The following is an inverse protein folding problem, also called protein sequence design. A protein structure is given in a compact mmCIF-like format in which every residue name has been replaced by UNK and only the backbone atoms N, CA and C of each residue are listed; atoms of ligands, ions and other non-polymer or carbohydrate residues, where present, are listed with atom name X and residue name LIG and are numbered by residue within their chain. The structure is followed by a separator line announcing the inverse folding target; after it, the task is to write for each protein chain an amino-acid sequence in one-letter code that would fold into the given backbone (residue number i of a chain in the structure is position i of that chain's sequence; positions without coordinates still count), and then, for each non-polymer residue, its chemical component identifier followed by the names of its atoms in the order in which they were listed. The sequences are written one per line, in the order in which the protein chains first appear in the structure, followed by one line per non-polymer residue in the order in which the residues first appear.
data_IF_247077236987
#
_entry.id   IF_247077236987
#
_cell.length_a   1.000
_cell.length_b   1.000
_cell.length_c   1.000
_cell.angle_alpha   90.00
_cell.angle_beta   90.00
_cell.angle_gamma   90.00
#
_symmetry.space_group_name_H-M   'P 1'
#
loop_
_entity.id
_entity.type
_entity.pdbx_description
1 polymer ?
#
# COMPACT_ATOMS: atom_id res chain seq x y z
N UNK A 1 5.50 -2.27 12.04
CA UNK A 1 4.15 -3.67 12.16
C UNK A 1 4.87 -4.33 11.52
N UNK A 2 5.28 -5.78 11.44
CA UNK A 2 5.74 -6.76 10.43
C UNK A 2 4.75 -7.12 9.46
N UNK A 3 4.22 -7.01 8.70
CA UNK A 3 3.16 -7.19 7.57
C UNK A 3 2.65 -8.89 7.41
N UNK A 4 4.18 -8.96 6.87
CA UNK A 4 4.31 -10.82 6.61
C UNK A 4 3.84 -11.61 8.07
N UNK A 5 3.97 -11.26 9.53
CA UNK A 5 4.03 -11.83 10.58
C UNK A 5 2.62 -11.34 10.41
N UNK A 6 1.93 -10.50 10.45
CA UNK A 6 0.67 -10.31 10.89
C UNK A 6 -0.38 -11.05 9.95
N UNK A 7 -0.05 -11.57 8.76
CA UNK A 7 -0.91 -12.30 7.99
C UNK A 7 -0.65 -14.10 7.80
N UNK A 8 0.25 -14.10 8.93
CA UNK A 8 1.15 -15.84 9.09
C UNK A 8 1.47 -16.15 7.63
N UNK A 9 1.81 -15.16 6.78
CA UNK A 9 3.05 -15.45 5.84
C UNK A 9 4.29 -16.38 5.88
N UNK A 10 4.34 -17.33 5.51
CA UNK A 10 5.68 -17.49 5.59
C UNK A 10 6.76 -17.31 5.09
N UNK A 11 8.20 -17.34 5.12
CA UNK A 11 8.94 -16.67 4.57
C UNK A 11 9.34 -17.52 2.95
N UNK A 12 9.15 -16.71 1.92
CA UNK A 12 9.20 -16.92 0.61
C UNK A 12 7.78 -17.30 0.00
N UNK A 13 6.63 -16.71 0.54
CA UNK A 13 5.58 -16.96 0.20
C UNK A 13 4.58 -15.53 -0.60
N UNK A 14 5.00 -14.53 0.35
CA UNK A 14 4.64 -13.30 -0.39
C UNK A 14 6.20 -12.30 -0.33
N UNK A 15 5.70 -11.45 -1.15
CA UNK A 15 6.34 -10.10 -1.50
C UNK A 15 5.90 -9.02 -0.68
N UNK A 16 7.21 -8.57 0.16
CA UNK A 16 6.61 -7.43 1.35
C UNK A 16 7.37 -5.89 1.05
N UNK A 17 6.11 -5.33 0.25
CA UNK A 17 6.60 -4.01 -0.15
C UNK A 17 6.20 -2.94 1.06
N UNK A 18 7.34 -2.42 1.60
CA UNK A 18 6.77 -1.45 2.65
C UNK A 18 7.64 0.06 2.34
N UNK A 19 6.53 1.07 2.63
CA UNK A 19 7.04 2.53 2.59
C UNK A 19 6.32 3.63 3.77
N UNK A 20 6.73 4.68 3.48
CA UNK A 20 6.04 5.57 4.50
C UNK A 20 4.39 5.36 4.45
N UNK A 21 3.81 4.86 5.57
CA UNK A 21 2.22 4.74 5.19
C UNK A 21 1.67 3.69 5.13
N UNK A 22 2.23 2.19 4.11
CA UNK A 22 1.84 1.48 3.55
C UNK A 22 1.35 2.54 2.01
N UNK A 23 1.27 3.04 1.46
CA UNK A 23 0.78 3.89 0.55
C UNK A 23 1.11 3.61 -0.75
N UNK A 24 0.25 3.35 -1.87
CA UNK A 24 0.38 2.99 -3.20
C UNK A 24 1.02 4.42 -3.83
N UNK A 25 2.40 4.33 -4.06
CA UNK A 25 3.22 5.44 -4.58
C UNK A 25 3.15 5.47 -6.05
N UNK A 26 3.82 6.12 -6.80
CA UNK A 26 4.22 5.56 -8.02
C UNK A 26 5.88 4.99 -8.73
N UNK A 27 6.24 4.65 -7.35
CA UNK A 27 7.52 3.89 -7.29
C UNK A 27 6.39 2.48 -7.02
N UNK A 28 5.58 2.03 -5.80
CA UNK A 28 5.06 0.68 -5.91
C UNK A 28 4.39 -0.19 -6.56
N UNK A 29 3.62 1.08 -7.92
CA UNK A 29 3.11 0.89 -8.77
C UNK A 29 3.88 0.52 -9.78
N UNK A 30 4.78 1.06 -10.24
CA UNK A 30 6.12 0.43 -11.11
C UNK A 30 6.58 -1.11 -10.48
N UNK A 31 6.90 -1.06 -9.72
CA UNK A 31 7.43 -2.37 -8.85
C UNK A 31 6.39 -3.67 -8.95
N UNK A 32 5.15 -2.85 -8.47
CA UNK A 32 3.88 -4.17 -9.15
C UNK A 32 3.78 -4.45 -10.85
N UNK A 33 3.95 -3.67 -11.20
CA UNK A 33 3.83 -3.64 -12.48
C UNK A 33 4.96 -4.44 -13.62
N UNK A 34 6.42 -4.62 -12.62
CA UNK A 34 7.40 -5.65 -13.16
C UNK A 34 6.83 -7.46 -12.27
N UNK A 35 6.04 -6.97 -11.38
CA UNK A 35 5.87 -8.24 -10.66
C UNK A 35 4.74 -8.93 -11.88
N UNK A 36 3.78 -8.18 -12.16
CA UNK A 36 2.82 -8.08 -13.40
C UNK A 36 3.55 -8.88 -14.11
N UNK A 37 4.49 -8.37 -14.97
CA UNK A 37 4.80 -8.75 -16.38
C UNK A 37 5.89 -9.67 -16.17
N UNK A 38 6.70 -10.41 -14.73
CA UNK A 38 7.33 -11.55 -14.72
C UNK A 38 6.32 -12.64 -14.77
N UNK A 39 5.77 -12.40 -14.27
CA UNK A 39 4.18 -13.52 -13.96
C UNK A 39 3.91 -13.68 -15.36
N UNK A 40 3.07 -12.93 -16.28
CA UNK A 40 2.81 -13.11 -17.70
C UNK A 40 4.29 -13.64 -18.22
N UNK A 41 5.38 -13.44 -18.78
CA UNK A 41 6.27 -13.94 -19.50
C UNK A 41 7.01 -14.86 -18.78
N UNK A 42 6.82 -15.63 -17.35
CA UNK A 42 7.79 -16.36 -17.01
C UNK A 42 7.07 -17.45 -16.15
N UNK A 43 6.16 -17.33 -16.12
CA UNK A 43 5.00 -18.25 -14.73
C UNK A 43 3.63 -17.70 -16.06
N UNK A 44 3.05 -18.15 -16.95
CA UNK A 44 1.79 -17.90 -17.37
C UNK A 44 0.53 -18.57 -17.36
N UNK A 45 0.84 -20.03 -16.95
CA UNK A 45 0.06 -21.20 -16.90
C UNK A 45 -0.08 -21.65 -15.20
N UNK A 46 0.97 -20.68 -14.08
CA UNK A 46 0.56 -20.52 -12.71
C UNK A 46 -0.72 -19.79 -12.21
N UNK A 47 -1.26 -19.57 -11.07
CA UNK A 47 -2.02 -19.32 -10.23
C UNK A 47 -2.19 -17.66 -10.67
N UNK A 48 -2.64 -16.50 -10.56
CA UNK A 48 -2.08 -15.19 -9.94
C UNK A 48 -2.33 -14.71 -8.58
N UNK A 49 -1.71 -14.14 -8.00
CA UNK A 49 -1.45 -13.85 -6.56
C UNK A 49 -2.40 -12.98 -6.66
N UNK A 50 -2.78 -12.35 -5.08
CA UNK A 50 -2.96 -11.64 -4.27
C UNK A 50 -2.43 -10.33 -3.80
N UNK A 51 -3.24 -8.87 -4.10
CA UNK A 51 -2.70 -7.80 -3.22
C UNK A 51 -3.11 -7.88 -2.01
N UNK A 52 -2.65 -7.55 -0.78
CA UNK A 52 -2.99 -6.85 0.43
C UNK A 52 -2.40 -5.64 0.43
N UNK A 53 -3.57 -4.55 0.57
CA UNK A 53 -2.97 -3.44 1.02
C UNK A 53 -3.66 -2.74 2.61
N UNK A 54 -2.25 -2.76 3.43
CA UNK A 54 -2.45 -2.62 4.70
C UNK A 54 -1.67 -1.28 5.38
N UNK A 55 -3.00 -0.77 6.03
CA UNK A 55 -2.76 0.18 7.02
C UNK A 55 -2.74 0.26 8.37
N UNK A 56 -2.41 0.72 9.37
CA UNK A 56 -2.59 0.71 10.90
C UNK A 56 -3.02 1.91 11.56
N UNK A 57 -3.47 1.38 13.05
CA UNK A 57 -3.24 2.60 13.77
C UNK A 57 -2.65 3.07 14.31
N UNK A 58 -2.52 4.35 14.44
CA UNK A 58 -1.37 5.33 15.64
C UNK A 58 -0.24 4.97 14.31
N UNK A 59 -0.69 5.50 12.93
CA UNK A 59 0.23 5.57 12.07
C UNK A 59 0.85 6.89 12.06
N UNK A 60 2.59 6.58 12.25
CA UNK A 60 3.55 7.91 12.28
C UNK A 60 2.90 9.04 10.52
N UNK A 61 2.82 8.28 9.87
CA UNK A 61 2.64 9.19 8.92
C UNK A 61 1.25 9.93 8.73
N UNK A 62 0.31 9.86 9.97
CA UNK A 62 -0.42 10.81 10.25
C UNK A 62 -0.03 12.13 10.65
N UNK A 63 1.05 12.42 11.26
CA UNK A 63 1.47 13.37 11.59
C UNK A 63 1.89 14.23 10.47
N UNK A 64 1.73 13.62 8.95
CA UNK A 64 2.38 14.56 7.54
C UNK A 64 0.42 15.78 7.42
N UNK A 65 -0.05 15.22 8.44
CA UNK A 65 -1.69 16.42 8.29
C UNK A 65 -1.56 17.48 9.34
N UNK A 66 -0.39 17.59 10.19
CA UNK A 66 0.05 18.47 10.77
C UNK A 66 0.63 19.54 10.28
N UNK A 67 0.17 20.97 10.32
CA UNK A 67 0.60 21.72 9.61
C UNK A 67 2.18 22.78 9.72
N UNK A 68 2.06 22.50 10.88
CA UNK A 68 3.81 22.87 11.82
C UNK A 68 4.81 21.61 11.10
N UNK A 69 4.53 20.74 11.25
CA UNK A 69 5.51 19.53 10.54
C UNK A 69 5.55 19.44 9.41
N UNK A 70 4.69 20.01 8.58
CA UNK A 70 4.28 19.48 7.32
C UNK A 70 5.41 20.90 6.73
N UNK A 71 5.12 22.03 7.07
CA UNK A 71 5.67 23.01 6.87
C UNK A 71 7.44 23.10 7.01
N UNK A 72 7.94 22.18 8.13
CA UNK A 72 9.02 21.92 8.42
C UNK A 72 9.45 20.97 7.65
N UNK A 73 8.80 20.02 7.14
CA UNK A 73 9.42 18.61 6.31
C UNK A 73 9.58 19.33 5.07
N UNK A 74 8.79 20.07 4.28
CA UNK A 74 8.86 20.93 3.08
C UNK A 74 10.35 21.93 3.21
N UNK A 75 10.35 22.75 4.39
CA UNK A 75 11.37 23.67 4.23
C UNK A 75 12.86 23.41 3.92
N UNK A 76 12.71 21.52 5.11
CA UNK A 76 14.11 20.79 4.73
C UNK A 76 14.68 19.74 4.20
N UNK A 77 14.02 20.41 2.74
CA UNK A 77 14.00 19.41 1.56
C UNK A 77 13.28 18.24 1.43
N UNK A 78 12.09 18.44 2.61
CA UNK A 78 11.10 16.54 1.94
C UNK A 78 10.21 17.02 0.62
N UNK A 79 8.79 16.28 1.00
CA UNK A 79 8.56 16.45 0.24
C UNK A 79 7.18 18.18 0.39
N UNK A 80 6.72 18.41 -0.71
CA UNK A 80 5.95 19.42 -0.68
C UNK A 80 4.86 19.09 0.17
N UNK A 81 4.44 20.21 0.83
CA UNK A 81 2.77 20.35 1.53
C UNK A 81 1.87 19.46 0.97
N UNK A 82 1.41 19.38 -0.20
CA UNK A 82 0.63 19.39 -1.09
C UNK A 82 0.84 17.41 -1.23
N UNK A 83 1.62 17.18 -1.07
CA UNK A 83 2.52 15.89 -1.40
C UNK A 83 2.10 15.25 0.01
N UNK A 84 2.89 15.43 1.16
CA UNK A 84 2.76 15.16 2.18
C UNK A 84 1.55 15.31 3.03
N UNK A 85 0.50 15.81 2.64
CA UNK A 85 -1.01 15.96 2.89
C UNK A 85 -1.66 14.22 2.17
N UNK A 86 -1.83 14.18 1.01
CA UNK A 86 -1.79 12.97 0.10
C UNK A 86 -0.76 11.77 1.01
N UNK A 87 0.21 11.98 1.87
CA UNK A 87 1.15 10.94 1.86
C UNK A 87 0.28 10.27 3.38
N UNK A 88 -0.49 10.98 4.24
CA UNK A 88 -0.94 11.05 5.29
C UNK A 88 -2.35 9.85 5.92
N UNK A 89 -1.90 8.89 6.36
CA UNK A 89 -2.93 8.16 6.98
C UNK A 89 -3.77 8.25 7.86
N UNK A 90 -5.18 8.85 7.89
CA UNK A 90 -5.72 9.16 8.76
C UNK A 90 -6.93 8.48 9.03
N UNK A 91 -7.53 7.83 8.10
CA UNK A 91 -8.72 6.73 8.36
C UNK A 91 -8.69 5.73 7.15
N UNK A 92 -9.97 4.85 7.54
CA UNK A 92 -9.89 3.76 6.84
C UNK A 92 -9.87 4.19 5.16
N UNK A 93 -10.57 4.90 4.92
CA UNK A 93 -10.84 5.84 3.63
C UNK A 93 -9.55 6.15 2.82
N UNK A 94 -8.12 5.98 3.21
CA UNK A 94 -7.03 6.21 3.00
C UNK A 94 -6.83 4.70 2.21
N UNK A 95 -7.49 3.43 2.53
CA UNK A 95 -6.93 2.16 2.56
C UNK A 95 -8.00 1.88 1.09
N UNK A 96 -9.16 2.71 0.93
CA UNK A 96 -9.73 2.34 -0.37
C UNK A 96 -9.46 3.00 -0.99
N UNK A 97 -9.00 4.43 -1.63
CA UNK A 97 -8.31 5.01 -1.93
C UNK A 97 -6.70 4.38 -2.79
N UNK A 98 -6.20 4.03 -2.33
CA UNK A 98 -4.80 3.05 -2.70
C UNK A 98 -5.25 1.93 -3.27
N UNK A 99 -6.53 1.14 -2.82
CA UNK A 99 -6.62 -0.07 -3.38
C UNK A 99 -7.64 0.36 -4.33
N UNK A 100 -8.50 1.36 -4.76
CA UNK A 100 -9.16 2.12 -6.30
C UNK A 100 -7.95 2.53 -7.20
N UNK A 101 -6.52 2.95 -6.33
CA UNK A 101 -5.87 3.20 -7.24
C UNK A 101 -5.33 2.35 -7.62
N UNK A 102 -4.64 1.24 -7.22
CA UNK A 102 -4.04 -0.26 -7.68
C UNK A 102 -5.17 -0.81 -8.91
N UNK A 103 -6.43 -0.21 -8.58
CA UNK A 103 -7.55 -1.10 -9.57
C UNK A 103 -7.73 -0.27 -10.76
N UNK A 104 -7.16 1.05 -11.23
CA UNK A 104 -7.40 2.31 -12.00
C UNK A 104 -6.22 1.98 -12.97
N UNK A 105 -4.93 1.79 -12.45
CA UNK A 105 -3.64 2.66 -12.71
C UNK A 105 -3.86 2.17 -14.15
N UNK A 106 -3.03 2.92 -15.15
CA UNK A 106 -2.81 1.88 -16.46
C UNK A 106 -1.49 0.99 -16.55
N UNK A 107 -0.42 0.81 -15.84
CA UNK A 107 0.57 0.51 -15.68
C UNK A 107 0.65 -1.05 -15.17
N UNK A 108 -0.99 -1.29 -14.76
CA UNK A 108 -1.41 -2.39 -14.05
C UNK A 108 -2.57 -3.23 -14.74
N UNK A 109 -3.50 -2.54 -15.52
CA UNK A 109 -4.45 -2.55 -16.85
C UNK A 109 -4.37 -4.06 -17.45
N UNK A 110 -3.17 -4.12 -17.95
CA UNK A 110 -3.04 -5.43 -18.73
C UNK A 110 -3.47 -7.19 -17.75
N UNK A 111 -2.96 -7.08 -16.46
CA UNK A 111 -3.01 -7.78 -14.94
C UNK A 111 -3.82 -7.74 -14.20
N UNK A 112 -4.29 -6.05 -14.11
CA UNK A 112 -5.37 -6.67 -12.44
C UNK A 112 -6.35 -6.85 -12.57
N UNK A 113 -7.49 -7.33 -13.76
CA UNK A 113 -8.25 -7.80 -13.67
C UNK A 113 -8.37 -9.48 -13.56
N UNK A 114 -7.03 -9.77 -12.77
CA UNK A 114 -6.65 -11.66 -12.72
C UNK A 114 -6.55 -11.75 -11.47
N UNK A 115 -5.89 -10.51 -10.86
CA UNK A 115 -5.42 -10.07 -9.59
C UNK A 115 -6.47 -9.77 -8.23
N UNK A 116 -6.99 -10.66 -7.28
CA UNK A 116 -7.65 -10.48 -6.76
C UNK A 116 -6.95 -8.97 -5.30
N UNK A 117 -7.82 -8.30 -5.40
CA UNK A 117 -7.28 -6.77 -4.71
C UNK A 117 -8.01 -6.56 -3.48
N UNK A 118 -7.17 -6.36 -1.72
CA UNK A 118 -7.97 -6.22 -0.92
C UNK A 118 -7.26 -5.52 0.28
N UNK A 119 -8.31 -4.55 0.70
CA UNK A 119 -7.72 -3.00 1.98
C UNK A 119 -7.76 -3.83 2.86
N UNK A 120 -6.99 -3.46 3.89
CA UNK A 120 -7.18 -3.64 5.31
C UNK A 120 -6.06 -2.70 6.16
N UNK A 121 -7.60 -2.57 7.35
CA UNK A 121 -6.35 -1.96 8.58
C UNK A 121 -6.22 -2.98 9.72
N UNK A 122 -5.07 -2.95 10.44
CA UNK A 122 -4.29 -3.64 11.66
C UNK A 122 -4.57 -2.49 12.93
N UNK A 123 -5.25 -3.11 13.92
CA UNK A 123 -4.78 -2.70 15.21
C UNK A 123 -3.92 -2.78 16.06
N UNK A 124 -3.19 -2.25 15.91
CA UNK A 124 -1.31 -2.49 16.84
C UNK A 124 -2.03 -2.61 18.05
N UNK A 125 -3.20 -1.92 18.81
CA UNK A 125 -3.14 -2.03 20.40
C UNK A 125 -4.16 -3.52 20.69
N UNK A 126 -4.97 -4.08 19.25
CA UNK A 126 -5.44 -5.20 19.80
C UNK A 126 -4.94 -6.45 18.76
N UNK A 127 -4.03 -5.93 18.09
CA UNK A 127 -3.79 -7.34 16.63
C UNK A 127 -4.60 -7.51 16.05
N UNK A 128 -5.64 -6.79 16.14
CA UNK A 128 -7.07 -6.72 14.72
C UNK A 128 -7.00 -6.55 13.74
N UNK A 129 -6.70 -7.70 12.52
CA UNK A 129 -7.06 -7.30 10.91
C UNK A 129 -8.08 -6.92 11.07
N UNK A 130 -9.00 -6.22 9.90
CA UNK A 130 -9.99 -5.92 9.58
C UNK A 130 -10.23 -5.11 8.23
N UNK A 131 -11.13 -6.39 7.87
CA UNK A 131 -11.35 -6.04 5.87
C UNK A 131 -12.37 -4.46 6.08
N UNK A 132 -11.67 -3.66 5.04
CA UNK A 132 -12.14 -2.57 4.56
C UNK A 132 -12.96 -2.25 3.68
N UNK A 133 -12.37 -3.17 2.24
CA UNK A 133 -12.23 -3.14 1.10
C UNK A 133 -11.91 -4.59 0.41
N UNK A 134 -13.05 -5.24 -1.06
CA UNK A 134 -12.22 -5.79 -1.46
C UNK A 134 -13.19 -5.94 -2.94
#
# INVERSE_FOLDING_TARGET
MEPAAVLGVRLGEAIVARNLGGRVTPAVIKDLAWIVHLHEEKAPDADWFEIAVIHHTDCGSALLADDDLRAGYAARGGWDEQTSLKMAVLSSKTVQEDVAKLRSTPELAPGIGNIAVGGYAYDLATGKVTTVVQ
#
